data_IF_723448916133
#
_entry.id   IF_723448916133
#
_cell.length_a   1.000
_cell.length_b   1.000
_cell.length_c   1.000
_cell.angle_alpha   90.00
_cell.angle_beta   90.00
_cell.angle_gamma   90.00
#
_symmetry.space_group_name_H-M   'P 1'
#
loop_
_entity.id
_entity.type
_entity.pdbx_description
1 polymer ?
#
# COMPACT_ATOMS: atom_id res chain seq x y z
N UNK A 1 -4.67 -4.09 -1.00
CA UNK A 1 -4.58 -2.71 -2.03
C UNK A 1 -5.94 -2.37 -2.57
N UNK A 2 -6.37 -1.23 -2.27
CA UNK A 2 -7.51 -0.86 -2.79
C UNK A 2 -7.37 -0.61 -4.27
N UNK A 3 -8.22 -0.48 -5.19
CA UNK A 3 -7.57 -0.53 -6.63
C UNK A 3 -8.85 1.52 -7.45
N UNK A 4 -8.17 1.94 -7.82
CA UNK A 4 -8.83 3.28 -8.20
C UNK A 4 -8.65 3.21 -9.71
N UNK A 5 -9.52 3.49 -10.34
CA UNK A 5 -9.63 3.93 -11.94
C UNK A 5 -10.40 5.41 -11.87
N UNK A 6 -9.75 6.60 -12.62
CA UNK A 6 -10.48 7.58 -12.88
C UNK A 6 -11.04 8.51 -11.57
N UNK A 7 -10.27 8.53 -10.60
CA UNK A 7 -10.57 8.50 -9.14
C UNK A 7 -11.47 8.03 -8.44
N UNK A 8 -12.28 6.39 -9.43
CA UNK A 8 -13.32 5.70 -8.62
C UNK A 8 -12.61 4.72 -7.94
N UNK A 9 -13.12 4.11 -7.05
CA UNK A 9 -13.06 2.56 -6.37
C UNK A 9 -13.76 1.69 -7.16
N UNK A 10 -12.89 0.71 -7.38
CA UNK A 10 -13.04 -0.27 -8.62
C UNK A 10 -12.86 -1.75 -8.23
N UNK A 11 -12.10 -1.58 -6.49
CA UNK A 11 -12.08 -2.88 -5.97
C UNK A 11 -10.47 -3.39 -5.47
N UNK A 12 -10.67 -4.31 -4.85
CA UNK A 12 -9.44 -4.61 -4.21
C UNK A 12 -8.58 -5.63 -4.83
N UNK A 13 -7.11 -5.83 -4.97
CA UNK A 13 -6.09 -6.61 -5.14
C UNK A 13 -5.85 -7.25 -3.85
N UNK A 14 -5.76 -8.65 -3.30
CA UNK A 14 -5.34 -8.94 -2.22
C UNK A 14 -4.19 -10.47 -2.53
N UNK A 15 -3.20 -10.46 -2.05
CA UNK A 15 -2.29 -11.66 -1.89
C UNK A 15 -2.17 -12.18 -1.15
N UNK A 16 -2.04 -13.74 -0.99
CA UNK A 16 -1.29 -14.65 0.07
C UNK A 16 -0.80 -15.33 -0.34
N UNK A 17 0.39 -15.54 0.70
CA UNK A 17 1.76 -16.06 0.36
C UNK A 17 1.97 -16.82 1.49
N UNK A 18 3.52 -16.62 1.86
CA UNK A 18 4.44 -17.15 3.00
C UNK A 18 4.53 -16.05 3.63
N UNK A 19 4.75 -14.87 3.08
CA UNK A 19 5.56 -13.66 3.62
C UNK A 19 4.56 -12.03 3.86
N UNK A 20 3.94 -12.01 4.60
CA UNK A 20 2.70 -10.48 4.98
C UNK A 20 3.65 -9.24 4.47
N UNK A 21 5.02 -9.33 4.35
CA UNK A 21 5.49 -8.52 3.76
C UNK A 21 6.12 -8.46 2.77
N UNK A 22 6.35 -9.68 2.07
CA UNK A 22 6.37 -9.84 0.59
C UNK A 22 4.96 -9.66 -0.18
N UNK A 23 3.98 -10.56 0.46
CA UNK A 23 2.06 -10.07 -0.18
C UNK A 23 2.24 -8.23 -0.01
N UNK A 24 2.97 -7.48 0.43
CA UNK A 24 2.47 -6.47 0.66
C UNK A 24 2.91 -5.96 -0.87
N UNK A 25 4.11 -6.61 -0.90
CA UNK A 25 5.37 -5.66 -1.97
C UNK A 25 4.64 -6.30 -3.22
N UNK A 26 3.66 -7.72 -3.79
CA UNK A 26 3.33 -8.19 -4.85
C UNK A 26 1.99 -7.50 -5.09
N UNK A 27 1.25 -7.12 -4.23
CA UNK A 27 0.00 -6.36 -3.87
C UNK A 27 0.23 -4.96 -4.12
N UNK A 28 1.13 -4.28 -3.95
CA UNK A 28 1.71 -2.88 -4.28
C UNK A 28 2.17 -3.19 -5.40
N UNK A 29 2.90 -4.00 -6.23
CA UNK A 29 3.36 -3.95 -7.50
C UNK A 29 2.40 -4.56 -8.68
N UNK A 30 1.50 -4.88 -8.34
CA UNK A 30 0.03 -5.57 -8.93
C UNK A 30 -0.70 -4.42 -8.81
N UNK A 31 -0.98 -3.77 -8.09
CA UNK A 31 -1.99 -2.41 -8.09
C UNK A 31 -1.11 -1.56 -9.30
N UNK A 32 -0.05 -1.31 -9.95
CA UNK A 32 0.61 -0.11 -10.99
C UNK A 32 -0.27 0.17 -11.86
N UNK A 33 -0.37 1.44 -11.66
CA UNK A 33 -1.75 1.91 -12.59
C UNK A 33 -2.59 2.28 -11.63
N UNK A 34 -3.57 1.47 -10.78
CA UNK A 34 -4.50 1.68 -10.06
C UNK A 34 -4.36 1.79 -8.64
N UNK A 35 -3.26 3.14 -8.23
CA UNK A 35 -3.43 3.15 -7.03
C UNK A 35 -4.33 4.50 -6.38
N UNK A 36 -4.77 4.54 -5.17
CA UNK A 36 -5.35 5.47 -5.14
C UNK A 36 -4.74 6.57 -4.56
N UNK A 37 -5.78 7.66 -5.52
CA UNK A 37 -5.30 9.35 -5.33
C UNK A 37 -4.72 9.46 -4.22
N UNK A 38 -3.69 10.63 -4.22
CA UNK A 38 -2.27 10.76 -2.90
C UNK A 38 -3.68 11.51 -1.79
N UNK A 39 -4.28 12.11 -1.93
CA UNK A 39 -5.30 13.06 -0.52
C UNK A 39 -6.30 12.28 -0.17
N UNK A 40 -6.11 10.76 -0.60
CA UNK A 40 -7.00 9.81 0.46
C UNK A 40 -6.44 8.71 1.03
N UNK A 41 -5.04 8.98 1.08
CA UNK A 41 -4.41 7.62 1.48
C UNK A 41 -4.01 7.78 2.91
N UNK A 42 -4.13 7.12 4.11
CA UNK A 42 -4.00 7.05 4.97
C UNK A 42 -2.35 7.63 5.35
N UNK A 43 -1.41 7.52 4.69
CA UNK A 43 -0.40 8.13 5.04
C UNK A 43 0.28 9.39 4.61
N UNK A 44 -1.15 10.43 4.44
CA UNK A 44 -1.39 11.61 4.31
C UNK A 44 -1.18 12.41 6.09
N UNK A 45 -2.26 10.99 6.89
CA UNK A 45 -2.53 11.67 8.25
C UNK A 45 -1.20 11.64 9.18
N UNK A 46 -0.74 12.63 9.83
CA UNK A 46 -0.26 12.36 10.94
C UNK A 46 -0.48 12.93 12.12
N UNK A 47 -0.05 11.69 13.39
CA UNK A 47 -0.91 11.52 14.44
C UNK A 47 0.38 11.88 15.52
N UNK A 48 0.17 12.80 16.46
CA UNK A 48 1.66 12.53 18.00
C UNK A 48 2.94 12.83 16.59
N UNK A 49 3.17 13.27 16.16
CA UNK A 49 4.30 13.04 14.97
C UNK A 49 4.97 11.78 13.96
N UNK A 50 3.95 10.89 14.20
CA UNK A 50 3.91 9.75 13.69
C UNK A 50 2.31 9.71 12.46
N UNK A 51 3.33 9.11 11.05
CA UNK A 51 2.97 9.03 9.81
C UNK A 51 2.20 7.45 9.88
N UNK A 52 0.81 7.49 9.78
CA UNK A 52 -0.24 6.62 9.67
C UNK A 52 0.81 5.83 8.30
N UNK A 53 0.99 4.55 8.21
CA UNK A 53 1.37 3.11 7.30
C UNK A 53 -0.05 3.48 6.22
N UNK A 54 0.50 3.62 5.04
CA UNK A 54 -0.37 2.99 4.18
C UNK A 54 -0.36 1.34 3.58
N UNK A 55 1.23 0.91 3.58
CA UNK A 55 1.15 -0.61 3.23
C UNK A 55 2.47 -0.73 4.08
N UNK A 56 2.74 -2.15 4.26
CA UNK A 56 3.91 -2.31 4.86
C UNK A 56 5.00 -3.00 4.23
N UNK A 57 6.21 -1.81 3.89
CA UNK A 57 7.31 -2.13 3.06
C UNK A 57 8.04 -2.80 4.72
N UNK A 58 9.32 -3.52 4.31
CA UNK A 58 10.41 -3.44 4.64
C UNK A 58 11.35 -2.09 5.38
N UNK A 59 11.24 -1.68 6.68
CA UNK A 59 11.93 -0.61 7.41
C UNK A 59 13.54 -0.40 6.63
N UNK A 60 14.27 -1.45 6.56
CA UNK A 60 15.27 -1.91 6.08
C UNK A 60 15.66 -3.29 4.94
N UNK A 61 15.48 -2.91 3.93
CA UNK A 61 15.30 -3.67 2.41
C UNK A 61 16.77 -4.36 2.08
N UNK A 62 17.80 -4.05 2.85
CA UNK A 62 19.17 -4.81 2.48
C UNK A 62 19.89 -4.82 3.95
N UNK A 63 19.02 -5.09 4.89
CA UNK A 63 19.35 -5.75 6.16
C UNK A 63 19.76 -7.20 6.25
N UNK A 64 20.88 -7.97 5.91
CA UNK A 64 21.27 -9.28 5.70
C UNK A 64 21.51 -9.90 7.10
#
# INVERSE_FOLDING_TARGET
MPLYRNGQLVGGLGVSGDGVEQDDLVAAAGATGLAPPLDIRADQIIIRDARLPFLKFPRNPEAR
#
